data_IF_894313099013
#
_entry.id   IF_894313099013
#
_cell.length_a   1.000
_cell.length_b   1.000
_cell.length_c   1.000
_cell.angle_alpha   90.00
_cell.angle_beta   90.00
_cell.angle_gamma   90.00
#
_symmetry.space_group_name_H-M   'P 1'
#
loop_
_entity.id
_entity.type
_entity.pdbx_description
1 polymer ?
#
# COMPACT_ATOMS: atom_id res chain seq x y z
N UNK A 1 -18.00 30.04 33.69
CA UNK A 1 -16.69 30.17 32.90
C UNK A 1 -15.56 29.50 33.87
N UNK A 2 -15.82 27.74 33.60
CA UNK A 2 -14.52 26.94 34.51
C UNK A 2 -13.50 26.50 33.21
N UNK A 3 -12.58 27.28 33.65
CA UNK A 3 -11.37 26.77 32.97
C UNK A 3 -10.83 25.03 32.94
N UNK A 4 -11.08 24.34 32.22
CA UNK A 4 -10.32 23.13 32.31
C UNK A 4 -8.80 23.24 32.28
N UNK A 5 -8.55 22.44 33.28
CA UNK A 5 -7.20 21.98 33.92
C UNK A 5 -6.95 21.21 32.60
N UNK A 6 -5.81 21.27 31.72
CA UNK A 6 -5.28 20.41 30.77
C UNK A 6 -3.91 19.46 32.05
N UNK A 7 -4.96 18.42 31.71
CA UNK A 7 -4.13 17.41 32.67
C UNK A 7 -3.73 16.71 31.28
N UNK A 8 -1.98 17.13 32.34
CA UNK A 8 -0.36 16.93 31.67
C UNK A 8 -0.07 15.42 31.77
N UNK A 9 -0.69 15.34 30.23
CA UNK A 9 -0.03 13.01 30.46
C UNK A 9 1.23 13.20 29.75
N UNK A 10 2.06 12.56 30.51
CA UNK A 10 3.78 12.42 29.88
C UNK A 10 4.37 11.56 31.02
N UNK A 11 4.88 10.72 30.16
CA UNK A 11 5.37 9.06 30.49
C UNK A 11 6.80 9.81 29.94
N UNK A 12 7.87 9.61 31.22
CA UNK A 12 9.67 10.42 31.31
C UNK A 12 10.58 9.35 30.89
N UNK A 13 10.62 8.79 29.43
CA UNK A 13 11.37 7.48 28.86
C UNK A 13 12.44 8.34 28.48
N UNK A 14 13.17 7.95 28.91
CA UNK A 14 15.03 8.59 27.91
C UNK A 14 15.61 7.10 26.79
N UNK A 15 16.20 8.29 25.89
CA UNK A 15 17.13 7.16 25.53
C UNK A 15 17.79 5.82 25.95
N UNK A 16 18.68 5.76 26.94
CA UNK A 16 18.75 5.33 27.57
C UNK A 16 18.21 4.17 28.41
N UNK A 17 17.04 4.26 28.88
CA UNK A 17 15.85 3.14 29.27
C UNK A 17 15.53 2.34 28.60
N UNK A 18 16.09 2.34 26.90
CA UNK A 18 15.98 0.72 26.03
C UNK A 18 17.06 0.62 25.54
N UNK A 19 16.96 -0.86 25.77
CA UNK A 19 18.30 -1.79 25.51
C UNK A 19 17.97 -2.76 24.36
N UNK A 20 18.38 -2.99 23.37
CA UNK A 20 18.25 -3.99 22.75
C UNK A 20 19.20 -5.22 22.95
N UNK A 21 18.04 -6.27 23.37
CA UNK A 21 18.38 -7.66 23.29
C UNK A 21 18.55 -7.73 22.23
N UNK A 22 19.76 -7.99 20.93
CA UNK A 22 19.60 -7.91 19.55
C UNK A 22 20.14 -9.57 19.41
N UNK A 23 19.62 -10.79 20.27
CA UNK A 23 19.29 -12.24 20.67
C UNK A 23 18.45 -12.65 20.52
N UNK A 24 17.46 -11.55 21.02
CA UNK A 24 16.20 -12.28 21.47
C UNK A 24 15.14 -11.27 20.72
N UNK A 25 15.73 -10.21 20.62
CA UNK A 25 14.41 -9.07 19.15
C UNK A 25 13.40 -8.85 20.48
N UNK A 26 14.38 -8.29 21.72
CA UNK A 26 13.09 -7.33 22.54
C UNK A 26 13.77 -6.41 23.17
N UNK A 27 12.98 -4.99 22.85
CA UNK A 27 12.62 -3.96 23.60
C UNK A 27 12.81 -4.39 24.72
N UNK A 28 13.78 -4.09 25.56
CA UNK A 28 14.32 -3.99 27.16
C UNK A 28 13.41 -2.16 27.61
N UNK A 29 12.69 -2.03 28.37
CA UNK A 29 12.36 -0.59 29.03
C UNK A 29 12.47 -0.68 30.64
N UNK A 30 13.30 0.48 31.16
CA UNK A 30 13.24 0.62 32.33
C UNK A 30 12.46 0.66 33.00
N UNK A 31 11.47 0.78 33.75
CA UNK A 31 10.64 1.06 34.65
C UNK A 31 10.27 1.88 35.40
N UNK A 32 9.67 2.77 36.11
CA UNK A 32 9.91 3.68 37.30
C UNK A 32 10.33 3.23 38.32
N UNK A 33 11.06 1.91 38.58
CA UNK A 33 12.05 1.12 39.95
C UNK A 33 13.07 0.78 39.36
N UNK A 34 13.60 1.68 38.38
CA UNK A 34 14.81 1.59 37.88
C UNK A 34 15.23 -0.44 37.34
N UNK A 35 13.79 -0.81 37.06
CA UNK A 35 13.90 -2.47 36.50
C UNK A 35 14.28 -2.45 35.30
N UNK A 36 14.61 -3.23 34.80
CA UNK A 36 14.11 -4.09 32.88
C UNK A 36 13.47 -4.85 32.87
N UNK A 37 12.06 -4.16 32.21
CA UNK A 37 11.15 -5.03 31.56
C UNK A 37 11.41 -5.28 29.53
N UNK A 38 11.46 -6.60 29.89
CA UNK A 38 10.99 -6.83 28.31
C UNK A 38 9.51 -6.71 27.81
N UNK A 39 10.22 -6.02 26.83
CA UNK A 39 8.64 -5.33 25.80
C UNK A 39 8.32 -6.09 24.78
N UNK A 40 7.43 -6.91 24.70
CA UNK A 40 7.58 -7.97 23.35
C UNK A 40 6.89 -6.99 21.91
N UNK A 41 7.91 -6.50 21.43
CA UNK A 41 7.99 -5.31 20.57
C UNK A 41 7.00 -6.27 18.90
N UNK A 42 6.92 -7.33 19.12
CA UNK A 42 6.45 -7.54 17.69
C UNK A 42 5.50 -8.66 18.06
N UNK A 43 4.94 -8.65 19.23
CA UNK A 43 3.76 -9.57 19.38
C UNK A 43 2.42 -9.16 18.30
N UNK A 44 2.01 -7.66 18.44
CA UNK A 44 1.44 -7.60 17.25
C UNK A 44 1.57 -7.48 15.80
N UNK A 45 3.01 -7.48 15.50
CA UNK A 45 3.04 -7.86 14.10
C UNK A 45 3.10 -8.90 13.70
N UNK A 46 3.35 -10.31 15.06
CA UNK A 46 3.39 -11.56 14.41
C UNK A 46 1.56 -11.90 14.48
N UNK A 47 0.54 -11.39 15.29
CA UNK A 47 -0.61 -11.47 15.15
C UNK A 47 -1.28 -10.91 13.96
N UNK A 48 -0.85 -9.51 13.33
CA UNK A 48 -0.99 -9.04 12.05
C UNK A 48 -0.67 -9.94 10.79
N UNK A 49 0.43 -10.43 11.08
CA UNK A 49 1.04 -11.36 10.25
C UNK A 49 0.28 -12.76 9.54
N UNK A 50 -0.05 -13.39 10.92
CA UNK A 50 -0.87 -14.66 11.12
C UNK A 50 -2.00 -14.96 10.89
N UNK A 51 -3.08 -13.11 11.07
CA UNK A 51 -4.35 -13.19 11.24
C UNK A 51 -5.26 -11.85 10.20
N UNK A 52 -4.02 -11.22 9.72
CA UNK A 52 -4.43 -9.90 9.10
C UNK A 52 -4.19 -9.41 7.62
N UNK A 53 -2.63 -9.96 7.82
CA UNK A 53 -1.83 -10.01 6.25
C UNK A 53 -2.70 -11.19 5.06
N UNK A 54 -2.71 -10.41 4.14
CA UNK A 54 -3.28 -11.36 3.23
C UNK A 54 -1.89 -12.06 2.53
N UNK A 55 -2.13 -13.18 3.07
CA UNK A 55 -0.46 -14.35 1.99
C UNK A 55 -1.43 -15.60 1.57
N UNK A 56 -0.93 -16.11 0.28
CA UNK A 56 -1.79 -17.34 0.38
C UNK A 56 -0.01 -18.30 0.06
N UNK A 57 0.49 -18.92 0.76
CA UNK A 57 1.84 -19.73 -0.07
C UNK A 57 1.56 -21.11 0.16
N UNK A 58 1.91 -21.53 -1.20
CA UNK A 58 1.56 -22.82 -1.26
C UNK A 58 2.56 -23.16 -2.13
N UNK A 59 3.19 -24.45 -2.57
CA UNK A 59 3.99 -25.24 -3.78
C UNK A 59 3.68 -24.72 -5.06
N UNK A 60 2.56 -24.53 -4.84
CA UNK A 60 2.17 -23.72 -6.39
C UNK A 60 1.64 -22.10 -6.86
N UNK A 61 1.75 -21.76 -5.58
CA UNK A 61 1.38 -19.94 -5.44
C UNK A 61 1.75 -19.19 -4.23
N UNK A 62 2.40 -18.75 -4.61
CA UNK A 62 3.09 -17.13 -3.82
C UNK A 62 2.75 -15.78 -4.14
N UNK A 63 2.01 -15.81 -3.11
CA UNK A 63 0.98 -13.92 -2.83
C UNK A 63 1.47 -14.13 -1.10
N UNK A 64 2.25 -12.66 -1.04
CA UNK A 64 2.39 -12.14 0.54
C UNK A 64 2.21 -10.63 0.07
N UNK A 65 1.24 -10.43 0.60
CA UNK A 65 0.94 -8.64 0.70
C UNK A 65 1.93 -7.92 0.74
N UNK A 66 3.10 -7.51 0.36
CA UNK A 66 4.27 -6.55 0.77
C UNK A 66 5.61 -7.97 1.15
N UNK A 67 5.60 -7.86 2.52
CA UNK A 67 6.76 -8.18 2.82
C UNK A 67 6.78 -8.81 4.35
N UNK A 68 7.55 -10.08 4.78
CA UNK A 68 7.55 -10.91 5.14
C UNK A 68 7.60 -10.24 6.89
N UNK A 69 7.28 -10.98 7.66
CA UNK A 69 7.84 -10.89 8.92
C UNK A 69 9.33 -10.43 9.69
N UNK A 70 9.68 -11.61 8.85
CA UNK A 70 11.39 -11.80 9.93
C UNK A 70 12.36 -10.83 8.62
N UNK A 71 11.96 -10.66 7.15
CA UNK A 71 12.61 -9.57 6.49
C UNK A 71 12.28 -8.19 6.98
N UNK A 72 10.59 -7.57 7.59
CA UNK A 72 11.09 -6.73 8.31
C UNK A 72 12.08 -6.58 9.24
N UNK A 73 11.75 -7.51 10.38
CA UNK A 73 12.87 -7.58 11.71
C UNK A 73 14.34 -7.12 11.15
N UNK A 74 14.45 -7.81 9.81
CA UNK A 74 15.80 -7.41 9.79
C UNK A 74 15.98 -6.14 9.28
N UNK A 75 15.36 -5.33 8.61
CA UNK A 75 15.00 -3.97 8.07
C UNK A 75 14.78 -2.92 9.39
N UNK A 76 14.17 -3.31 10.48
CA UNK A 76 13.84 -2.48 11.64
C UNK A 76 15.11 -2.05 12.50
N UNK A 77 16.06 -3.14 12.37
CA UNK A 77 17.07 -3.49 13.60
C UNK A 77 18.25 -2.44 12.47
N UNK A 78 18.22 -3.03 11.27
CA UNK A 78 19.22 -1.91 10.17
C UNK A 78 19.15 -0.07 10.32
N UNK A 79 17.81 0.51 10.78
CA UNK A 79 17.47 1.69 10.24
C UNK A 79 17.21 2.33 12.48
N UNK A 80 18.07 1.27 13.41
CA UNK A 80 17.93 2.00 14.53
C UNK A 80 16.90 3.19 14.45
N UNK A 81 15.62 2.47 14.92
CA UNK A 81 14.39 3.11 15.39
C UNK A 81 14.51 3.85 16.63
N UNK A 82 14.96 3.44 17.34
CA UNK A 82 14.83 4.04 18.89
C UNK A 82 14.65 5.71 19.30
N UNK A 83 15.25 6.19 18.36
CA UNK A 83 14.71 7.55 18.54
C UNK A 83 13.49 8.18 18.57
N UNK A 84 12.73 7.57 17.19
CA UNK A 84 11.39 7.47 16.82
C UNK A 84 10.11 7.07 17.54
N UNK A 85 10.70 5.66 18.40
CA UNK A 85 9.87 4.85 19.26
C UNK A 85 9.67 5.46 20.52
N UNK A 86 11.11 6.54 20.91
CA UNK A 86 10.68 7.37 22.53
C UNK A 86 9.83 8.31 22.07
N UNK A 87 10.51 9.29 20.49
CA UNK A 87 9.54 9.93 20.50
C UNK A 87 7.62 9.76 20.37
N UNK A 88 7.39 8.46 19.71
CA UNK A 88 6.31 7.79 19.70
C UNK A 88 5.89 7.74 20.70
N UNK A 89 6.13 7.21 21.98
CA UNK A 89 6.19 6.71 23.70
C UNK A 89 5.41 8.14 24.40
N UNK A 90 6.74 9.19 24.19
CA UNK A 90 6.80 10.28 24.54
C UNK A 90 6.09 11.72 24.31
N UNK A 91 5.27 11.33 22.90
CA UNK A 91 4.04 12.16 22.36
C UNK A 91 2.99 12.85 23.16
N UNK A 92 2.64 14.15 23.37
CA UNK A 92 1.75 14.56 24.65
C UNK A 92 0.10 13.50 24.02
N UNK A 93 -0.27 13.29 22.93
CA UNK A 93 -1.62 12.90 21.89
C UNK A 93 -1.44 11.42 22.41
N UNK A 94 -0.60 10.68 22.17
CA UNK A 94 -0.10 9.40 22.42
C UNK A 94 -0.27 8.83 23.71
N UNK A 95 0.35 9.46 24.48
CA UNK A 95 -0.02 9.75 26.10
C UNK A 95 -1.24 9.99 26.52
N UNK A 96 -1.74 10.33 25.78
CA UNK A 96 -3.62 11.19 25.93
C UNK A 96 -4.31 9.86 25.75
N UNK A 97 -4.21 9.22 24.36
CA UNK A 97 -4.70 8.48 24.14
C UNK A 97 -4.64 6.99 24.76
N UNK A 98 -3.32 6.85 24.97
CA UNK A 98 -3.10 5.77 26.01
C UNK A 98 -4.11 5.69 27.71
N UNK A 99 -4.10 6.74 28.07
CA UNK A 99 -4.94 6.52 29.33
C UNK A 99 -6.54 6.66 28.88
N UNK A 100 -6.71 7.38 27.78
CA UNK A 100 -8.54 7.13 27.13
C UNK A 100 -8.63 6.10 26.83
N UNK A 101 -7.77 5.26 26.24
CA UNK A 101 -7.91 3.52 26.23
C UNK A 101 -8.12 2.30 27.13
N UNK A 102 -7.48 3.47 28.36
CA UNK A 102 -7.10 2.43 30.02
C UNK A 102 -8.84 3.32 30.55
N UNK A 103 -8.84 3.91 30.64
CA UNK A 103 -9.81 4.76 31.41
C UNK A 103 -11.20 4.35 30.80
N UNK A 104 -11.27 4.51 29.73
CA UNK A 104 -12.86 4.08 28.79
C UNK A 104 -13.33 2.83 28.39
N UNK A 105 -12.43 2.46 28.21
CA UNK A 105 -12.30 0.91 27.95
C UNK A 105 -11.59 -0.50 28.47
N UNK A 106 -10.96 -0.07 29.72
CA UNK A 106 -10.22 -0.72 30.16
C UNK A 106 -8.82 -2.07 29.14
N UNK A 107 -8.83 -0.93 28.41
CA UNK A 107 -7.88 -2.07 27.30
C UNK A 107 -6.73 -1.11 27.65
N UNK A 108 -5.36 -2.22 27.95
CA UNK A 108 -3.57 -1.74 27.93
C UNK A 108 -3.93 -2.53 26.14
N UNK A 109 -2.72 -1.30 26.03
CA UNK A 109 -2.15 -0.95 24.29
C UNK A 109 -0.24 -0.81 24.84
N UNK A 110 -0.12 -2.51 24.06
CA UNK A 110 1.58 -2.09 24.21
C UNK A 110 1.43 -0.82 23.15
N UNK A 111 2.08 -0.13 23.68
CA UNK A 111 2.49 1.50 22.09
C UNK A 111 4.03 1.20 21.27
N UNK A 112 4.75 0.45 22.39
CA UNK A 112 6.06 -0.43 21.28
C UNK A 112 5.64 -1.29 20.70
N UNK A 113 4.81 -2.20 20.68
CA UNK A 113 4.47 -3.30 19.84
C UNK A 113 3.38 -2.77 18.92
N UNK A 114 2.56 -1.65 19.16
CA UNK A 114 1.85 -0.44 18.34
C UNK A 114 2.63 -0.13 17.04
N UNK A 115 3.49 0.83 17.72
CA UNK A 115 4.79 1.15 17.16
C UNK A 115 5.49 0.16 15.74
N UNK A 116 5.74 -0.90 16.00
CA UNK A 116 6.37 -2.19 15.60
C UNK A 116 5.52 -2.53 14.49
N UNK A 117 4.17 -2.79 14.85
CA UNK A 117 3.07 -3.20 13.46
C UNK A 117 2.78 -2.00 12.98
N UNK A 118 2.89 -0.67 13.50
CA UNK A 118 2.14 0.40 12.46
C UNK A 118 3.74 0.86 10.99
N UNK A 119 5.29 0.52 11.58
CA UNK A 119 6.11 0.37 11.06
C UNK A 119 6.30 -0.50 10.05
N UNK A 120 5.51 -1.93 10.16
CA UNK A 120 5.66 -3.45 9.67
C UNK A 120 4.50 -2.82 8.45
N UNK A 121 3.22 -2.27 8.93
CA UNK A 121 2.02 -2.04 7.73
C UNK A 121 2.56 -0.62 6.49
N UNK A 122 3.55 0.61 7.03
CA UNK A 122 4.17 0.84 5.96
C UNK A 122 5.14 0.57 5.91
N UNK A 123 6.14 -0.37 5.45
CA UNK A 123 6.69 -1.21 5.12
C UNK A 123 6.45 -2.49 3.95
N UNK A 124 5.10 -2.61 4.06
CA UNK A 124 4.13 -3.38 3.13
C UNK A 124 4.00 -2.59 2.59
N UNK A 125 2.97 -1.38 2.63
CA UNK A 125 2.42 -0.55 1.86
C UNK A 125 3.46 0.07 1.01
N UNK A 126 4.53 0.25 0.97
CA UNK A 126 5.97 0.76 0.25
C UNK A 126 6.53 0.11 -0.28
N UNK A 127 6.15 -1.16 -0.41
CA UNK A 127 6.99 -2.28 -0.95
C UNK A 127 5.89 -2.67 -2.22
N UNK A 128 5.06 -2.52 -2.45
CA UNK A 128 3.41 -3.48 -2.92
C UNK A 128 3.92 -2.89 -4.87
N UNK A 129 3.83 -3.81 -5.46
CA UNK A 129 3.91 -3.66 -6.71
C UNK A 129 2.63 -3.72 -7.50
N UNK A 130 2.40 -2.78 -8.74
CA UNK A 130 1.61 -3.11 -9.81
C UNK A 130 1.97 -3.39 -10.80
N UNK A 131 1.78 -4.11 -11.86
CA UNK A 131 1.93 -4.23 -13.40
C UNK A 131 1.05 -3.19 -14.40
N UNK A 132 1.74 -2.52 -14.94
CA UNK A 132 1.59 -1.13 -16.19
C UNK A 132 1.07 -2.18 -17.20
N UNK A 133 0.05 -1.94 -17.87
CA UNK A 133 -0.43 -2.62 -18.89
C UNK A 133 -0.45 -1.58 -20.22
N UNK A 134 0.47 -2.12 -21.23
CA UNK A 134 0.36 -1.39 -22.48
C UNK A 134 -0.95 -0.81 -23.00
N UNK A 135 -1.17 0.45 -23.72
CA UNK A 135 -2.74 0.26 -24.60
C UNK A 135 -2.99 -0.69 -25.46
N UNK A 136 -4.17 -1.04 -25.60
CA UNK A 136 -4.56 -1.61 -26.47
C UNK A 136 -4.61 -1.42 -27.65
N UNK A 137 -5.36 -1.82 -28.75
CA UNK A 137 -5.60 -1.27 -30.15
C UNK A 137 -6.81 -0.42 -29.89
N UNK A 138 -7.54 -0.42 -28.75
CA UNK A 138 -8.77 0.37 -28.62
C UNK A 138 -8.49 1.39 -28.47
N UNK A 139 -7.49 1.68 -26.83
CA UNK A 139 -6.83 2.34 -26.40
C UNK A 139 -6.53 3.42 -27.59
N UNK A 140 -5.51 2.95 -28.29
CA UNK A 140 -4.68 3.51 -29.87
C UNK A 140 -5.58 4.02 -30.50
N UNK A 141 -7.16 3.33 -31.01
CA UNK A 141 -8.01 4.48 -31.82
C UNK A 141 -8.56 5.09 -31.18
N UNK A 142 -9.03 5.41 -29.29
CA UNK A 142 -9.56 6.23 -29.14
C UNK A 142 -8.72 7.61 -28.96
N UNK A 143 -7.72 7.20 -28.49
CA UNK A 143 -6.80 8.38 -28.55
C UNK A 143 -6.60 9.34 -29.88
N UNK A 144 -6.02 8.40 -30.66
CA UNK A 144 -6.42 8.93 -32.19
C UNK A 144 -7.58 9.75 -32.80
N UNK A 145 -8.78 8.94 -32.21
CA UNK A 145 -9.88 9.52 -32.22
C UNK A 145 -10.23 10.89 -31.28
N UNK A 146 -9.52 11.41 -30.56
CA UNK A 146 -9.33 12.54 -29.88
C UNK A 146 -8.81 13.44 -30.40
N UNK A 147 -7.94 13.25 -31.39
CA UNK A 147 -7.01 14.21 -32.08
C UNK A 147 -7.91 15.15 -32.82
N UNK A 148 -9.02 15.72 -33.39
CA UNK A 148 -10.00 16.33 -33.83
C UNK A 148 -9.94 17.51 -33.55
N UNK A 149 -8.53 18.19 -33.16
CA UNK A 149 -8.28 19.79 -33.63
C UNK A 149 -7.36 19.89 -34.23
N UNK A 150 -6.46 18.42 -34.79
CA UNK A 150 -5.63 18.25 -35.90
C UNK A 150 -5.51 18.62 -37.38
N UNK A 151 -5.15 19.24 -37.96
CA UNK A 151 -5.51 20.11 -39.53
C UNK A 151 -4.92 18.98 -40.39
N UNK A 152 -3.34 19.02 -39.92
CA UNK A 152 -2.56 18.31 -40.71
C UNK A 152 -1.31 17.58 -40.28
N UNK A 153 -0.55 16.51 -41.07
CA UNK A 153 0.52 16.16 -40.75
C UNK A 153 1.59 16.11 -41.49
N UNK A 154 2.76 16.77 -40.82
CA UNK A 154 3.83 16.89 -41.91
C UNK A 154 5.20 15.76 -41.57
N UNK A 155 5.15 15.05 -42.34
CA UNK A 155 6.61 14.08 -42.75
C UNK A 155 7.64 14.94 -43.22
N UNK A 156 8.92 14.95 -42.54
CA UNK A 156 10.33 15.45 -42.60
C UNK A 156 11.07 14.59 -43.72
N UNK A 157 11.06 14.56 -44.69
CA UNK A 157 12.25 13.16 -45.68
C UNK A 157 13.49 14.05 -45.52
N UNK A 158 14.13 13.02 -45.46
CA UNK A 158 15.89 12.80 -45.69
C UNK A 158 16.88 13.88 -46.28
N UNK A 159 15.98 14.49 -47.29
CA UNK A 159 16.33 14.90 -48.11
C UNK A 159 16.03 16.36 -48.28
N UNK A 160 15.56 17.05 -46.47
CA UNK A 160 15.32 18.18 -46.48
C UNK A 160 13.69 18.14 -47.04
N UNK A 161 13.31 17.54 -47.68
CA UNK A 161 11.45 18.46 -48.39
C UNK A 161 10.55 17.85 -47.32
N UNK A 162 9.92 18.44 -47.33
CA UNK A 162 8.52 18.62 -46.91
C UNK A 162 7.14 17.95 -46.75
N UNK A 163 6.50 16.64 -46.73
CA UNK A 163 5.26 16.76 -47.18
C UNK A 163 4.26 16.59 -46.41
N UNK A 164 3.09 17.21 -46.43
CA UNK A 164 2.08 17.85 -45.45
C UNK A 164 0.66 16.76 -45.92
N UNK A 165 0.02 16.41 -45.20
CA UNK A 165 -1.44 15.39 -45.84
C UNK A 165 -2.54 16.27 -44.30
N UNK A 166 -3.47 15.92 -44.82
CA UNK A 166 -4.76 16.06 -43.91
C UNK A 166 -4.89 14.90 -43.66
N UNK A 167 -4.94 15.16 -41.73
CA UNK A 167 -5.03 14.36 -40.57
C UNK A 167 -6.18 13.70 -40.75
N UNK A 168 -7.69 13.97 -41.33
CA UNK A 168 -8.34 13.08 -41.44
C UNK A 168 -8.61 12.39 -42.11
N UNK A 169 -7.08 11.64 -43.66
CA UNK A 169 -7.38 11.00 -44.47
C UNK A 169 -6.27 9.74 -43.42
N UNK A 170 -5.23 10.29 -43.21
CA UNK A 170 -4.26 9.54 -42.22
C UNK A 170 -5.32 8.63 -40.99
N UNK A 171 -5.77 9.69 -40.57
CA UNK A 171 -6.65 9.08 -39.08
C UNK A 171 -7.57 8.05 -40.11
N UNK A 172 -7.99 7.92 -40.88
CA UNK A 172 -8.89 6.67 -41.69
C UNK A 172 -8.36 5.66 -42.23
N UNK A 173 -7.01 6.17 -42.61
CA UNK A 173 -6.05 4.86 -42.93
C UNK A 173 -5.80 4.36 -42.04
N UNK A 174 -4.90 4.61 -40.74
CA UNK A 174 -4.94 3.93 -39.96
C UNK A 174 -5.94 3.23 -39.20
N UNK A 175 -7.19 3.66 -38.62
CA UNK A 175 -8.05 3.07 -38.57
C UNK A 175 -8.97 1.65 -39.33
N UNK A 176 -8.86 1.97 -40.58
CA UNK A 176 -9.23 0.76 -41.46
C UNK A 176 -8.33 0.08 -41.35
N UNK A 177 -7.04 0.26 -41.31
CA UNK A 177 -6.19 -0.89 -41.22
C UNK A 177 -5.64 -1.74 -40.10
N UNK A 178 -6.25 -1.62 -38.81
CA UNK A 178 -6.69 -1.64 -37.48
C UNK A 178 -8.33 -2.87 -37.70
N UNK A 179 -8.98 -2.37 -38.66
CA UNK A 179 -10.26 -3.29 -38.95
C UNK A 179 -9.78 -5.01 -39.53
N UNK A 180 -10.64 -5.50 -38.01
CA UNK A 180 -10.01 -6.52 -38.38
C UNK A 180 -8.81 -7.11 -36.94
N UNK A 181 -8.43 -6.85 -36.55
CA UNK A 181 -7.41 -7.21 -35.42
C UNK A 181 -8.25 -7.11 -34.08
N UNK A 182 -7.47 -8.40 -33.43
CA UNK A 182 -7.79 -8.53 -31.82
C UNK A 182 -7.52 -7.02 -30.85
N UNK A 183 -8.60 -6.30 -30.63
CA UNK A 183 -9.16 -4.92 -29.89
C UNK A 183 -8.61 -5.93 -28.23
N UNK A 184 -8.76 -6.87 -28.17
CA UNK A 184 -8.30 -7.09 -26.76
C UNK A 184 -7.20 -7.55 -26.35
N UNK A 185 -6.09 -7.81 -26.97
CA UNK A 185 -4.75 -8.38 -26.64
C UNK A 185 -3.98 -7.01 -25.88
N UNK A 186 -3.83 -7.40 -24.45
CA UNK A 186 -3.03 -6.16 -23.94
C UNK A 186 -1.31 -7.18 -23.43
N UNK A 187 -0.32 -6.31 -23.74
CA UNK A 187 0.84 -6.65 -23.60
C UNK A 187 1.05 -5.92 -22.01
N UNK A 188 2.25 -6.32 -21.59
CA UNK A 188 2.71 -6.09 -20.29
C UNK A 188 3.67 -4.91 -20.68
N UNK A 189 3.54 -3.30 -19.82
CA UNK A 189 4.52 -2.18 -20.42
C UNK A 189 5.72 -2.16 -19.05
N UNK A 190 5.28 -2.40 -17.81
CA UNK A 190 6.88 -2.24 -16.52
C UNK A 190 5.76 -2.87 -15.35
N UNK A 191 6.80 -3.14 -14.39
CA UNK A 191 6.63 -3.36 -13.00
C UNK A 191 6.69 -2.08 -12.31
N UNK A 192 5.58 -1.41 -11.29
CA UNK A 192 6.01 -0.14 -10.90
C UNK A 192 5.88 -0.16 -9.05
N UNK A 193 6.05 0.53 -8.42
CA UNK A 193 5.60 0.66 -7.12
C UNK A 193 4.60 1.05 -6.87
N UNK A 194 3.70 0.60 -6.12
CA UNK A 194 2.06 1.23 -5.97
C UNK A 194 2.13 2.47 -5.65
N UNK A 195 2.87 2.75 -4.69
CA UNK A 195 3.33 4.34 -3.91
C UNK A 195 3.46 5.06 -4.72
N UNK A 196 4.17 4.71 -6.52
CA UNK A 196 4.50 5.62 -7.35
C UNK A 196 3.30 6.09 -8.50
N UNK A 197 2.06 5.36 -8.45
CA UNK A 197 1.26 5.11 -9.44
C UNK A 197 -0.39 6.01 -8.90
N UNK A 198 -0.18 5.70 -7.70
CA UNK A 198 -1.31 6.37 -6.91
C UNK A 198 -1.21 7.38 -6.51
N UNK A 199 -2.20 8.17 -5.78
CA UNK A 199 -2.11 9.05 -4.90
C UNK A 199 -1.54 8.99 -3.64
N UNK A 200 -1.54 10.01 -2.93
CA UNK A 200 -1.12 9.34 -1.19
C UNK A 200 -2.28 8.98 -0.22
N UNK A 201 -3.51 8.84 -0.85
CA UNK A 201 -4.70 8.66 -0.53
C UNK A 201 -4.38 7.11 -0.67
N UNK A 202 -4.07 6.25 -1.31
CA UNK A 202 -3.91 4.92 -1.12
C UNK A 202 -3.14 4.24 0.19
N UNK A 203 -2.13 5.28 0.43
CA UNK A 203 -1.53 4.97 1.82
C UNK A 203 -2.37 5.28 2.35
N UNK A 204 -2.96 6.22 2.64
CA UNK A 204 -4.14 6.39 3.70
C UNK A 204 -5.37 5.19 3.75
N UNK A 205 -5.34 4.87 2.81
CA UNK A 205 -6.80 3.74 2.92
C UNK A 205 -6.17 2.63 3.72
N UNK A 206 -5.33 1.84 2.87
CA UNK A 206 -4.29 0.98 3.02
C UNK A 206 -3.77 1.02 4.39
N UNK A 207 -3.50 2.10 5.06
CA UNK A 207 -2.95 2.22 6.71
C UNK A 207 -4.11 1.96 7.41
N UNK A 208 -5.09 2.96 7.20
CA UNK A 208 -6.66 2.94 7.61
C UNK A 208 -7.37 1.66 7.94
N UNK A 209 -6.91 0.69 6.29
CA UNK A 209 -7.77 -0.67 6.92
C UNK A 209 -6.77 -1.52 7.62
N UNK A 210 -5.78 -1.40 7.60
CA UNK A 210 -4.98 -2.57 8.55
C UNK A 210 -5.16 -2.15 10.00
N UNK A 211 -4.93 -1.13 10.40
CA UNK A 211 -4.77 -0.54 11.61
C UNK A 211 -6.19 -0.96 12.06
N UNK A 212 -7.28 -0.48 11.23
CA UNK A 212 -8.34 -0.98 11.95
C UNK A 212 -8.93 -2.21 11.71
N UNK A 213 -8.56 -3.07 11.31
CA UNK A 213 -9.06 -4.79 11.17
C UNK A 213 -7.94 -4.91 12.55
N UNK A 214 -7.16 -4.97 12.55
CA UNK A 214 -6.00 -5.02 14.07
C UNK A 214 -6.78 -4.58 15.25
N UNK A 215 -7.00 -3.62 15.31
CA UNK A 215 -7.93 -2.71 16.39
C UNK A 215 -9.08 -3.36 16.41
N UNK A 216 -9.61 -3.75 15.74
CA UNK A 216 -10.98 -4.55 15.46
C UNK A 216 -10.92 -6.07 16.54
N UNK A 217 -9.90 -6.92 15.76
CA UNK A 217 -10.17 -8.34 15.65
C UNK A 217 -9.18 -8.53 17.22
N UNK A 218 -7.68 -7.45 17.59
CA UNK A 218 -7.05 -7.77 18.38
C UNK A 218 -7.23 -7.86 19.95
N UNK A 219 -8.51 -6.42 19.54
CA UNK A 219 -9.01 -5.89 20.75
C UNK A 219 -10.66 -6.22 20.52
N UNK A 220 -10.82 -7.28 20.58
CA UNK A 220 -12.45 -7.82 20.20
C UNK A 220 -13.46 -7.82 21.52
N UNK A 221 -13.17 -7.67 22.57
CA UNK A 221 -13.35 -7.37 23.76
C UNK A 221 -13.99 -6.05 23.88
N UNK A 222 -13.08 -4.98 23.00
CA UNK A 222 -13.89 -3.84 22.93
C UNK A 222 -15.26 -3.30 23.22
N UNK A 223 -16.29 -3.11 24.01
CA UNK A 223 -16.92 -2.61 24.06
C UNK A 223 -18.03 -1.49 22.75
N UNK A 224 -17.95 -1.59 21.70
CA UNK A 224 -18.24 -1.11 20.86
C UNK A 224 -19.35 -0.52 20.59
N UNK A 225 -20.18 1.06 19.77
CA UNK A 225 -21.74 0.74 19.78
C UNK A 225 -21.86 0.39 18.30
N UNK A 226 -23.19 -0.30 18.20
CA UNK A 226 -24.04 -0.95 17.50
C UNK A 226 -23.57 -0.02 15.41
N UNK A 227 -23.38 -0.63 14.91
CA UNK A 227 -22.95 0.01 13.69
C UNK A 227 -21.77 0.33 13.75
N UNK A 228 -20.95 0.30 14.75
CA UNK A 228 -19.30 0.89 14.60
C UNK A 228 -18.43 -0.20 14.65
N UNK A 229 -17.73 0.12 13.66
CA UNK A 229 -16.12 -0.95 13.68
C UNK A 229 -15.18 -0.37 14.71
N UNK A 230 -15.36 0.58 15.19
CA UNK A 230 -14.34 0.90 15.95
C UNK A 230 -14.87 1.96 17.07
N UNK A 231 -14.70 2.20 18.37
CA UNK A 231 -14.70 3.36 19.33
C UNK A 231 -14.15 4.63 18.66
N UNK A 232 -14.83 5.62 18.90
CA UNK A 232 -14.43 7.33 18.97
C UNK A 232 -13.18 6.88 19.11
N UNK A 233 -12.08 6.65 20.13
CA UNK A 233 -10.96 6.21 20.69
C UNK A 233 -9.74 5.53 20.02
N UNK A 234 -10.23 4.78 19.22
CA UNK A 234 -10.01 3.83 18.34
C UNK A 234 -9.52 4.74 17.17
N UNK A 235 -10.59 5.50 16.22
CA UNK A 235 -10.50 6.52 15.48
C UNK A 235 -9.88 7.15 15.51
N UNK A 236 -9.90 8.17 16.38
CA UNK A 236 -8.50 9.03 17.09
C UNK A 236 -7.39 8.67 16.47
N UNK A 237 -6.93 7.65 17.19
CA UNK A 237 -5.44 6.96 16.93
C UNK A 237 -5.47 6.09 15.69
N UNK A 238 -6.11 5.67 15.24
CA UNK A 238 -5.61 5.66 14.13
C UNK A 238 -5.46 6.98 13.07
N UNK A 239 -6.18 8.06 12.87
CA UNK A 239 -5.80 9.51 12.55
C UNK A 239 -4.90 9.86 13.27
N UNK A 240 -4.29 9.92 14.42
CA UNK A 240 -2.83 10.30 14.61
C UNK A 240 -1.83 9.14 14.33
N UNK A 241 -1.99 8.44 14.05
CA UNK A 241 -0.81 6.95 13.51
C UNK A 241 -0.70 7.13 12.02
N UNK A 242 -2.00 7.61 11.44
CA UNK A 242 -1.29 8.44 10.09
C UNK A 242 -0.67 9.48 9.93
N UNK A 243 -0.55 10.24 10.87
CA UNK A 243 -0.25 11.69 11.04
C UNK A 243 1.33 11.27 11.10
N UNK A 244 1.71 10.21 12.43
CA UNK A 244 2.84 9.73 13.09
C UNK A 244 3.44 8.84 12.11
N UNK A 245 3.03 8.10 10.66
CA UNK A 245 3.90 6.97 9.74
C UNK A 245 3.78 8.19 8.90
N UNK A 246 3.87 9.24 8.52
CA UNK A 246 3.78 9.99 7.48
C UNK A 246 2.91 9.73 6.08
N UNK A 247 2.03 9.13 7.02
CA UNK A 247 0.37 9.40 5.37
C UNK A 247 -0.09 10.58 5.27
N UNK A 248 0.28 11.30 6.52
CA UNK A 248 -0.87 12.35 6.58
C UNK A 248 0.62 14.05 7.36
N UNK A 249 0.38 15.07 6.75
CA UNK A 249 1.06 16.21 6.96
C UNK A 249 0.41 16.49 8.46
N UNK A 250 -1.03 16.57 8.97
CA UNK A 250 -1.48 16.61 9.86
C UNK A 250 -2.57 15.52 10.38
N UNK A 251 -2.55 15.66 11.51
CA UNK A 251 -3.63 14.34 12.80
C UNK A 251 -5.53 15.02 11.57
N UNK A 252 -5.57 14.04 10.81
CA UNK A 252 -6.90 13.86 10.10
C UNK A 252 -7.90 13.99 11.25
N UNK A 253 -9.36 14.35 10.80
CA UNK A 253 -10.27 14.26 11.14
C UNK A 253 -11.12 13.08 11.16
N UNK A 254 -11.95 12.56 12.11
CA UNK A 254 -13.30 11.41 12.40
C UNK A 254 -13.93 11.35 10.80
N UNK A 255 -14.12 12.34 10.28
CA UNK A 255 -14.74 12.71 8.85
C UNK A 255 -14.07 11.93 8.06
N UNK A 256 -12.87 12.39 7.71
CA UNK A 256 -11.75 11.99 7.08
C UNK A 256 -11.47 10.32 7.13
N UNK A 257 -11.46 9.67 8.58
CA UNK A 257 -11.01 8.50 9.26
C UNK A 257 -12.10 7.48 8.19
N UNK A 258 -13.86 8.54 8.18
CA UNK A 258 -14.95 7.42 7.87
C UNK A 258 -14.51 7.61 6.49
N UNK A 259 -14.29 8.32 5.77
CA UNK A 259 -14.35 8.50 4.14
C UNK A 259 -13.07 7.80 4.11
N UNK A 260 -11.76 7.46 4.24
CA UNK A 260 -11.03 5.89 4.07
C UNK A 260 -11.50 5.43 4.69
N UNK A 261 -11.86 5.04 5.45
CA UNK A 261 -12.68 3.59 5.86
C UNK A 261 -13.58 2.95 5.03
N UNK A 262 -14.50 3.24 4.62
CA UNK A 262 -15.75 3.46 3.88
C UNK A 262 -15.73 3.82 2.28
N UNK A 263 -14.29 3.80 1.88
CA UNK A 263 -14.34 3.72 0.42
C UNK A 263 -14.82 2.60 -0.37
N UNK A 264 -14.46 2.97 -1.30
CA UNK A 264 -15.04 1.82 -2.43
C UNK A 264 -13.89 1.10 -3.30
N UNK A 265 -12.59 1.63 -2.92
CA UNK A 265 -11.31 0.45 -3.53
C UNK A 265 -11.14 -0.42 -2.56
N UNK A 266 -11.21 -1.81 -3.68
CA UNK A 266 -11.51 -3.26 -3.18
C UNK A 266 -9.88 -3.52 -3.40
N UNK A 267 -8.63 -3.97 -2.53
CA UNK A 267 -7.75 -4.09 -3.01
C UNK A 267 -7.53 -5.61 -3.67
N UNK A 268 -8.15 -6.81 -3.16
CA UNK A 268 -8.44 -7.80 -3.50
C UNK A 268 -9.41 -8.13 -4.53
N UNK A 269 -10.10 -7.28 -5.03
CA UNK A 269 -10.89 -7.58 -6.68
C UNK A 269 -9.77 -6.73 -7.85
N UNK A 270 -8.50 -6.67 -7.03
CA UNK A 270 -8.03 -5.90 -8.38
C UNK A 270 -6.39 -6.89 -8.78
N UNK A 271 -6.27 -8.15 -7.85
CA UNK A 271 -5.27 -8.80 -7.71
C UNK A 271 -5.24 -10.28 -8.50
N UNK A 272 -4.40 -10.54 -9.76
CA UNK A 272 -4.73 -11.36 -10.57
C UNK A 272 -3.23 -12.36 -10.78
N UNK A 273 -3.45 -13.23 -11.17
CA UNK A 273 -2.05 -14.43 -10.90
C UNK A 273 -1.61 -13.80 -12.36
N UNK A 274 -0.34 -13.47 -11.68
CA UNK A 274 0.79 -13.52 -13.06
C UNK A 274 1.46 -14.80 -13.12
N UNK A 275 1.10 -15.34 -14.59
CA UNK A 275 2.05 -16.88 -15.06
C UNK A 275 3.35 -16.45 -15.60
N UNK A 276 4.09 -16.76 -15.28
CA UNK A 276 5.40 -16.51 -16.01
C UNK A 276 6.25 -17.37 -16.68
N UNK A 277 5.94 -17.81 -17.54
CA UNK A 277 6.83 -19.02 -18.70
C UNK A 277 8.06 -19.16 -18.09
N UNK A 278 8.99 -20.15 -18.02
CA UNK A 278 10.29 -20.24 -17.95
C UNK A 278 11.08 -19.99 -16.49
N UNK A 279 10.40 -18.88 -15.66
CA UNK A 279 11.22 -18.62 -14.78
C UNK A 279 11.56 -19.66 -13.77
N UNK A 280 10.93 -20.57 -13.64
CA UNK A 280 11.18 -21.73 -12.65
C UNK A 280 11.05 -23.09 -13.22
N UNK A 281 11.07 -24.21 -13.47
CA UNK A 281 10.25 -25.52 -13.22
C UNK A 281 8.85 -25.11 -12.95
N UNK A 282 8.88 -24.61 -11.79
CA UNK A 282 7.55 -24.59 -10.94
C UNK A 282 6.03 -24.17 -11.34
N UNK A 283 5.11 -24.52 -11.47
CA UNK A 283 4.18 -23.95 -11.42
C UNK A 283 3.58 -22.42 -10.23
N UNK A 284 4.41 -21.47 -10.55
CA UNK A 284 4.35 -20.76 -9.26
C UNK A 284 3.54 -19.67 -10.20
N UNK A 285 2.54 -19.31 -8.98
CA UNK A 285 1.50 -17.66 -9.61
C UNK A 285 1.95 -16.68 -8.51
N UNK A 286 2.19 -15.81 -9.34
CA UNK A 286 2.71 -14.83 -8.60
C UNK A 286 1.23 -13.48 -8.53
N UNK A 287 0.82 -12.94 -7.23
CA UNK A 287 -0.72 -11.93 -7.31
C UNK A 287 -0.67 -10.78 -7.07
N UNK A 288 -0.43 -9.91 -8.63
CA UNK A 288 -0.03 -8.75 -8.85
C UNK A 288 -1.68 -8.09 -9.39
N UNK A 289 -1.69 -6.85 -8.45
CA UNK A 289 -2.63 -5.76 -9.78
C UNK A 289 -2.05 -5.46 -10.76
N UNK A 290 -2.71 -5.86 -12.07
CA UNK A 290 -3.02 -4.99 -13.24
C UNK A 290 -3.72 -3.84 -13.47
N UNK A 291 -3.05 -2.86 -13.99
CA UNK A 291 -3.26 -1.46 -13.94
C UNK A 291 -3.89 -0.73 -15.76
N UNK A 292 -4.86 -1.02 -16.22
CA UNK A 292 -5.01 -0.89 -17.52
C UNK A 292 -4.25 0.71 -18.40
N UNK A 293 -3.60 0.62 -19.29
CA UNK A 293 -2.99 1.87 -20.12
C UNK A 293 -4.30 3.18 -20.31
N UNK A 294 -5.25 2.66 -20.32
CA UNK A 294 -6.37 4.70 -19.92
C UNK A 294 -6.38 4.92 -18.85
N UNK A 295 -5.78 3.95 -17.80
CA UNK A 295 -6.36 4.71 -16.72
C UNK A 295 -4.55 5.25 -16.14
N UNK A 296 -3.79 4.31 -16.23
CA UNK A 296 -2.26 5.32 -15.62
C UNK A 296 -1.42 6.22 -16.39
N UNK A 297 -2.06 6.66 -17.81
CA UNK A 297 -1.75 7.29 -19.04
C UNK A 297 -2.33 8.84 -18.74
N UNK A 298 -3.23 8.71 -17.78
CA UNK A 298 -4.12 9.97 -17.13
C UNK A 298 -3.01 10.70 -16.06
N UNK A 299 -2.04 10.37 -15.76
CA UNK A 299 -1.24 10.46 -14.26
C UNK A 299 -1.66 9.61 -13.18
N UNK A 300 -0.95 10.22 -12.01
CA UNK A 300 -1.26 9.70 -10.73
C UNK A 300 -3.20 8.82 -10.09
N UNK A 301 -3.15 8.17 -10.00
CA UNK A 301 -4.45 7.38 -10.01
C UNK A 301 -4.65 7.94 -8.17
N UNK A 302 -5.85 8.01 -8.43
CA UNK A 302 -6.78 8.62 -7.28
C UNK A 302 -8.06 7.55 -6.79
N UNK A 303 -7.87 6.86 -5.71
CA UNK A 303 -8.10 5.32 -5.51
C UNK A 303 -9.67 5.79 -4.75
N UNK A 304 -9.78 7.31 -4.48
CA UNK A 304 -11.03 7.66 -3.95
C UNK A 304 -12.13 8.10 -5.07
N UNK A 305 -11.82 8.00 -5.90
CA UNK A 305 -12.36 8.67 -7.43
C UNK A 305 -12.85 7.19 -8.39
N UNK A 306 -11.90 6.56 -7.94
CA UNK A 306 -11.22 5.04 -9.28
C UNK A 306 -12.44 3.98 -8.74
N UNK A 307 -13.66 4.06 -9.22
CA UNK A 307 -14.58 2.90 -8.28
C UNK A 307 -14.35 1.94 -9.01
N UNK A 308 -13.99 1.74 -10.60
CA UNK A 308 -14.21 0.82 -11.67
C UNK A 308 -12.61 0.36 -12.41
N UNK A 309 -11.40 0.64 -11.55
CA UNK A 309 -10.78 1.06 -12.04
C UNK A 309 -9.75 -1.33 -12.89
N UNK A 310 -10.74 -1.62 -12.84
CA UNK A 310 -10.22 -3.22 -13.13
C UNK A 310 -11.11 -4.04 -13.98
N UNK A 311 -12.59 -3.33 -14.20
CA UNK A 311 -13.69 -3.71 -14.56
C UNK A 311 -12.75 -4.44 -15.68
N UNK A 312 -12.10 -3.73 -16.65
CA UNK A 312 -11.71 -4.01 -18.23
C UNK A 312 -10.76 -4.94 -18.44
N UNK A 313 -9.60 -4.79 -16.89
CA UNK A 313 -8.89 -5.91 -17.43
C UNK A 313 -9.26 -7.30 -16.83
N UNK A 314 -10.10 -7.36 -16.15
CA UNK A 314 -10.80 -8.93 -15.88
C UNK A 314 -11.65 -9.75 -16.93
N UNK A 315 -11.49 -8.37 -17.94
CA UNK A 315 -12.27 -9.33 -19.51
C UNK A 315 -11.67 -9.61 -20.58
N UNK A 316 -9.96 -8.96 -20.16
CA UNK A 316 -8.93 -9.28 -21.22
C UNK A 316 -7.94 -10.77 -21.16
N UNK A 317 -7.32 -10.87 -22.07
CA UNK A 317 -6.32 -12.02 -22.88
C UNK A 317 -5.05 -11.93 -22.49
N UNK A 318 -4.63 -11.98 -21.34
CA UNK A 318 -3.15 -11.43 -21.11
C UNK A 318 -2.05 -12.19 -22.01
N UNK A 319 -1.26 -12.20 -22.74
CA UNK A 319 -0.26 -12.32 -23.65
C UNK A 319 1.16 -11.52 -23.17
N UNK A 320 1.72 -12.79 -22.88
CA UNK A 320 3.03 -11.97 -22.39
C UNK A 320 4.12 -12.67 -23.65
N UNK A 321 5.15 -11.75 -24.32
CA UNK A 321 5.50 -12.05 -25.24
C UNK A 321 6.92 -12.12 -24.63
N UNK A 322 8.02 -13.25 -24.96
CA UNK A 322 9.62 -13.28 -24.15
C UNK A 322 10.31 -12.42 -24.47
N UNK A 323 10.53 -11.42 -24.97
CA UNK A 323 10.63 -9.64 -24.78
C UNK A 323 10.04 -8.64 -24.35
N UNK A 324 8.64 -8.95 -23.09
CA UNK A 324 8.47 -8.36 -22.62
C UNK A 324 8.04 -8.50 -21.30
N UNK A 325 9.04 -8.99 -20.45
CA UNK A 325 9.20 -9.98 -19.14
C UNK A 325 9.86 -8.51 -18.44
N UNK A 326 8.81 -8.40 -17.29
CA UNK A 326 9.43 -7.05 -16.38
C UNK A 326 10.69 -7.79 -15.99
N UNK A 327 11.56 -7.19 -15.34
CA UNK A 327 12.84 -6.98 -15.27
C UNK A 327 13.02 -8.14 -13.95
N UNK A 328 13.74 -9.25 -14.17
CA UNK A 328 14.15 -10.32 -13.73
C UNK A 328 14.82 -9.94 -12.45
N UNK A 329 15.06 -8.96 -11.93
CA UNK A 329 16.03 -8.58 -11.19
C UNK A 329 14.55 -7.99 -9.95
N UNK A 330 13.67 -7.34 -10.53
CA UNK A 330 12.52 -7.06 -9.42
C UNK A 330 11.91 -8.16 -9.04
N UNK A 331 11.70 -9.04 -9.85
CA UNK A 331 10.67 -9.87 -9.68
C UNK A 331 11.46 -11.46 -8.81
N UNK A 332 12.66 -11.55 -8.94
CA UNK A 332 13.81 -12.15 -7.80
C UNK A 332 13.53 -11.39 -6.76
N UNK A 333 13.47 -9.71 -6.51
CA UNK A 333 13.43 -9.32 -5.11
C UNK A 333 12.17 -9.41 -4.46
N UNK A 334 11.01 -9.54 -5.62
CA UNK A 334 9.69 -9.97 -4.82
C UNK A 334 9.56 -11.35 -4.50
N UNK A 335 10.03 -11.96 -4.70
CA UNK A 335 10.33 -13.63 -4.45
C UNK A 335 10.73 -13.89 -3.16
N UNK A 336 12.04 -13.22 -3.31
CA UNK A 336 12.87 -13.16 -1.75
C UNK A 336 11.88 -12.77 -1.19
N UNK A 337 11.68 -11.65 -0.93
CA UNK A 337 11.17 -10.91 0.24
C UNK A 337 10.08 -12.22 0.73
N UNK A 338 9.32 -12.70 -0.23
CA UNK A 338 8.29 -13.54 0.38
C UNK A 338 8.63 -14.88 0.66
N UNK A 339 9.62 -15.84 -0.36
CA UNK A 339 10.17 -17.31 0.33
C UNK A 339 11.90 -16.96 1.19
N UNK A 340 11.70 -16.11 1.97
CA UNK A 340 12.72 -15.81 3.26
C UNK A 340 13.61 -17.28 2.20
N UNK A 341 14.90 -17.41 1.96
CA UNK A 341 15.71 -17.79 1.12
C UNK A 341 17.02 -16.68 2.15
#
# INVERSE_FOLDING_TARGET
MSKKQEKQYSISISTEDFTYDTKNNIVQMVDSEGKTVAVDTWKYAIYFFENIQRKDISEHSVYLDGLRLDKFVEIFIKDKNHQKISTFLTDDYSCFLHHEMLEKYGTYINWVALYGLCAYIREIINRRYALLLKPTLKDTVEEIGGLDNLESVTFNLKNGNKHSTDFCEVKKLIVNSLEGSDMSMVGFDRLIKKIDVYTKEYGQIEFVRYISKFLHNYFGSVKRRKNSYLTTTEQKLVCYLLKFFDFSPEIVTESRFRQLFNNKYKAVDHIMPLIIPGLLETKLKLYIEFIPYSIWSKGNINPLKENELHKEASLTNFTMNMGEMPDISVLINLIDGIAGK
#
